data_IF_613342912113
#
_entry.id   IF_613342912113
#
_cell.length_a   1.000
_cell.length_b   1.000
_cell.length_c   1.000
_cell.angle_alpha   90.00
_cell.angle_beta   90.00
_cell.angle_gamma   90.00
#
_symmetry.space_group_name_H-M   'P 1'
#
loop_
_entity.id
_entity.type
_entity.pdbx_description
1 polymer ?
#
# COMPACT_ATOMS: atom_id res chain seq x y z
N UNK A 1 0.18 -0.41 -18.02
CA UNK A 1 -0.06 -1.21 -16.98
C UNK A 1 0.89 -0.34 -16.52
N UNK A 2 0.48 -0.23 -14.69
CA UNK A 2 0.87 0.15 -13.58
C UNK A 2 1.68 -0.47 -12.50
N UNK A 3 2.79 -0.79 -12.12
CA UNK A 3 3.25 -1.50 -10.83
C UNK A 3 2.90 -0.52 -9.83
N UNK A 4 2.30 -0.58 -8.83
CA UNK A 4 1.90 -0.38 -7.81
C UNK A 4 2.91 -0.83 -6.44
N UNK A 5 3.59 -0.10 -5.41
CA UNK A 5 4.02 -0.67 -4.30
C UNK A 5 3.08 -0.19 -3.19
N UNK A 6 2.57 -0.97 -2.50
CA UNK A 6 1.02 -0.79 -1.56
C UNK A 6 1.79 -1.19 -0.25
N UNK A 7 1.64 -0.37 0.46
CA UNK A 7 2.04 -0.09 1.88
C UNK A 7 1.28 -0.21 2.96
N UNK A 8 0.08 0.06 2.67
CA UNK A 8 -0.99 0.49 4.08
C UNK A 8 -2.51 -0.53 3.87
N UNK A 9 -3.20 -0.01 4.04
CA UNK A 9 -4.68 -0.25 3.89
C UNK A 9 -5.20 -0.74 3.04
N UNK A 10 -4.86 -1.15 2.11
CA UNK A 10 -4.85 -1.59 0.67
C UNK A 10 -3.84 -3.18 0.17
N UNK A 11 -3.03 -3.15 1.38
CA UNK A 11 -2.58 -4.96 1.86
C UNK A 11 -3.53 -5.57 2.12
N UNK A 12 -4.90 -5.08 2.66
CA UNK A 12 -5.87 -6.16 3.61
C UNK A 12 -6.52 -6.57 1.89
N UNK A 13 -6.81 -7.86 1.62
CA UNK A 13 -7.02 -8.10 0.62
C UNK A 13 -8.58 -7.94 0.15
N UNK A 14 -9.23 -7.83 1.38
CA UNK A 14 -10.60 -7.00 0.96
C UNK A 14 -11.00 -5.95 0.43
N UNK A 15 -9.87 -5.29 0.96
CA UNK A 15 -9.88 -3.64 1.08
C UNK A 15 -9.69 -3.56 -0.67
N UNK A 16 -8.67 -4.18 -0.83
CA UNK A 16 -7.82 -4.09 -2.24
C UNK A 16 -8.72 -4.70 -3.48
N UNK A 17 -9.83 -5.73 -3.18
CA UNK A 17 -10.59 -6.34 -3.94
C UNK A 17 -11.86 -5.68 -4.09
N UNK A 18 -12.24 -5.00 -3.02
CA UNK A 18 -13.71 -4.27 -3.12
C UNK A 18 -13.32 -2.84 -4.00
N UNK A 19 -11.83 -2.30 -3.45
CA UNK A 19 -11.31 -0.85 -4.20
C UNK A 19 -11.47 -1.32 -5.62
N UNK A 20 -10.92 -2.59 -5.78
CA UNK A 20 -9.73 -2.37 -7.27
C UNK A 20 -11.46 -2.48 -8.39
N UNK A 21 -12.03 -3.27 -7.55
CA UNK A 21 -13.39 -3.77 -8.09
C UNK A 21 -13.02 -5.57 -8.91
N UNK A 22 -12.34 -5.86 -8.82
CA UNK A 22 -12.07 -7.58 -8.71
C UNK A 22 -11.49 -8.30 -8.17
N UNK A 23 -12.00 -9.34 -7.02
CA UNK A 23 -11.95 -10.12 -6.70
C UNK A 23 -10.79 -10.96 -6.48
N UNK A 24 -10.39 -11.23 -7.79
CA UNK A 24 -9.36 -11.85 -8.27
C UNK A 24 -7.75 -10.82 -8.46
N UNK A 25 -7.96 -9.85 -7.87
CA UNK A 25 -6.24 -9.03 -8.46
C UNK A 25 -5.48 -9.25 -7.32
N UNK A 26 -6.07 -10.03 -6.15
CA UNK A 26 -5.29 -10.48 -4.71
C UNK A 26 -4.34 -10.89 -5.44
N UNK A 27 -4.45 -12.11 -6.07
CA UNK A 27 -3.83 -13.37 -6.32
C UNK A 27 -2.17 -12.83 -7.41
N UNK A 28 -2.43 -11.36 -7.71
CA UNK A 28 -1.20 -11.00 -8.20
C UNK A 28 -0.80 -9.87 -7.31
N UNK A 29 -0.75 -9.92 -5.93
CA UNK A 29 0.18 -9.26 -5.16
C UNK A 29 1.61 -10.09 -4.96
N UNK A 30 2.80 -9.64 -4.96
CA UNK A 30 4.25 -10.20 -4.75
C UNK A 30 4.53 -9.38 -3.38
N UNK A 31 5.23 -10.16 -2.62
CA UNK A 31 5.97 -9.63 -1.36
C UNK A 31 7.09 -8.29 -1.96
N UNK A 32 7.29 -6.81 -2.02
CA UNK A 32 8.42 -6.40 -2.03
C UNK A 32 8.75 -5.67 -0.54
N UNK A 33 9.88 -5.28 -1.04
CA UNK A 33 10.68 -3.84 0.35
C UNK A 33 11.03 -2.47 -0.34
N UNK A 34 10.36 -1.57 0.14
CA UNK A 34 11.44 -0.37 0.15
C UNK A 34 12.38 -0.18 0.80
N UNK A 35 13.61 0.28 0.34
CA UNK A 35 14.51 0.01 1.12
C UNK A 35 14.89 1.93 1.10
N UNK A 36 15.35 2.62 2.14
CA UNK A 36 15.72 4.37 2.30
C UNK A 36 14.07 4.67 2.21
N UNK A 37 13.11 3.91 3.01
CA UNK A 37 11.95 4.92 3.41
C UNK A 37 11.40 4.24 4.67
N UNK A 38 10.64 5.70 5.46
CA UNK A 38 9.78 4.73 6.69
C UNK A 38 8.77 4.99 6.41
N UNK A 39 7.64 4.31 6.28
CA UNK A 39 6.25 4.20 6.80
C UNK A 39 5.86 4.73 7.97
N UNK A 40 5.50 5.59 8.09
CA UNK A 40 4.80 6.87 9.45
C UNK A 40 3.09 7.25 9.25
N UNK A 41 2.82 7.67 10.08
CA UNK A 41 1.57 7.97 10.13
C UNK A 41 1.40 9.36 9.53
N UNK A 42 0.68 9.73 8.95
CA UNK A 42 -0.11 10.82 7.84
C UNK A 42 -1.02 11.75 8.89
N UNK A 43 -0.87 12.74 9.55
CA UNK A 43 -1.54 13.59 10.60
C UNK A 43 -2.66 14.07 10.00
N UNK A 44 -3.56 13.78 10.70
CA UNK A 44 -5.24 14.11 10.60
C UNK A 44 -5.80 13.04 9.91
N UNK A 45 -5.12 11.61 10.00
CA UNK A 45 -5.77 10.31 9.36
C UNK A 45 -5.01 8.92 10.02
N UNK A 46 -5.94 7.93 10.03
CA UNK A 46 -5.24 6.93 10.20
C UNK A 46 -5.09 6.37 9.40
N UNK A 47 -4.07 6.88 8.10
CA UNK A 47 -3.62 6.18 7.18
C UNK A 47 -2.01 6.55 7.34
N UNK A 48 -1.31 5.50 6.54
CA UNK A 48 0.43 5.74 6.32
C UNK A 48 0.36 6.60 5.44
N UNK A 49 1.93 7.20 5.77
CA UNK A 49 2.47 7.37 4.62
C UNK A 49 4.26 6.97 4.28
N UNK A 50 4.85 7.92 3.40
CA UNK A 50 6.48 7.20 3.25
C UNK A 50 7.38 8.74 3.60
N UNK A 51 8.03 8.09 3.96
CA UNK A 51 9.08 9.87 4.42
C UNK A 51 10.28 8.76 3.90
N UNK A 52 11.58 9.75 3.16
CA UNK A 52 12.94 9.39 2.86
C UNK A 52 13.38 9.01 4.05
N UNK A 53 14.10 8.04 4.37
CA UNK A 53 15.29 7.86 5.91
C UNK A 53 16.18 6.60 5.22
N UNK A 54 17.29 7.08 5.19
CA UNK A 54 18.54 6.40 5.16
C UNK A 54 18.62 5.27 5.98
N UNK A 55 18.90 3.68 5.43
CA UNK A 55 18.72 2.50 6.77
C UNK A 55 17.62 1.96 6.51
N UNK A 56 16.46 2.97 6.15
CA UNK A 56 15.04 2.13 6.80
C UNK A 56 14.96 1.13 5.88
N UNK A 57 13.94 0.68 5.97
CA UNK A 57 12.98 -0.54 4.97
C UNK A 57 11.25 -0.86 5.64
N UNK A 58 10.98 -0.50 4.29
CA UNK A 58 9.10 -0.68 4.36
C UNK A 58 9.04 -2.17 3.81
N UNK A 59 8.37 -3.27 4.51
CA UNK A 59 7.77 -4.14 3.89
C UNK A 59 6.30 -3.80 3.36
N UNK A 60 5.77 -4.46 1.73
CA UNK A 60 4.77 -4.09 1.26
C UNK A 60 4.77 -5.61 0.02
N UNK A 61 4.04 -5.22 -1.12
CA UNK A 61 3.60 -5.45 -1.72
C UNK A 61 3.45 -4.73 -3.02
N UNK A 62 3.49 -6.01 -4.21
CA UNK A 62 4.01 -5.15 -5.37
C UNK A 62 2.65 -5.90 -6.36
N UNK A 63 1.66 -4.36 -7.12
CA UNK A 63 0.48 -5.21 -7.88
C UNK A 63 0.80 -4.19 -9.31
N UNK A 64 0.40 -5.09 -9.91
CA UNK A 64 0.70 -4.61 -11.30
C UNK A 64 -1.59 -4.64 -12.24
N UNK A 65 -1.22 -2.96 -12.42
CA UNK A 65 -3.08 -2.50 -12.62
C UNK A 65 -2.50 -2.25 -14.27
N UNK A 66 -4.16 -2.06 -14.41
CA UNK A 66 -4.30 -1.44 -15.78
C UNK A 66 -4.99 -0.18 -15.23
N UNK A 67 -5.32 0.55 -16.60
CA UNK A 67 -6.05 1.87 -16.05
C UNK A 67 -7.62 1.60 -15.29
N UNK A 68 -7.99 1.16 -15.46
CA UNK A 68 -8.96 1.31 -14.66
C UNK A 68 -9.23 0.84 -13.48
N UNK A 69 -8.40 -0.26 -13.11
CA UNK A 69 -8.34 -0.43 -11.39
C UNK A 69 -7.44 0.50 -10.82
N UNK A 70 -6.60 1.13 -11.95
CA UNK A 70 -5.80 2.24 -11.22
C UNK A 70 -6.63 3.43 -10.59
N UNK A 71 -7.07 4.00 -11.68
CA UNK A 71 -8.24 4.96 -11.31
C UNK A 71 -9.03 4.60 -10.25
N UNK A 72 -9.61 3.67 -9.77
CA UNK A 72 -10.41 3.14 -8.89
C UNK A 72 -9.36 3.03 -7.65
N UNK A 73 -8.15 2.68 -7.36
CA UNK A 73 -7.42 2.74 -6.33
C UNK A 73 -6.85 4.41 -5.66
N UNK A 74 -7.01 5.44 -7.08
CA UNK A 74 -6.53 6.62 -7.10
C UNK A 74 -7.57 7.20 -6.46
N UNK A 75 -8.95 6.98 -6.50
CA UNK A 75 -10.14 7.73 -6.13
C UNK A 75 -10.42 7.27 -4.27
N UNK A 76 -9.92 5.88 -4.22
CA UNK A 76 -9.99 5.19 -2.87
C UNK A 76 -8.66 6.20 -1.70
N UNK A 77 -7.33 6.39 -2.48
CA UNK A 77 -6.50 7.31 -1.98
C UNK A 77 -7.08 8.35 -1.58
N UNK A 78 -7.56 9.42 -2.32
CA UNK A 78 -7.63 10.46 -2.47
C UNK A 78 -6.73 11.70 -2.44
N UNK A 79 -7.01 12.81 -2.60
CA UNK A 79 -6.50 14.38 -2.84
C UNK A 79 -5.06 14.17 -2.40
N UNK A 80 -5.08 13.90 -1.25
CA UNK A 80 -3.68 14.15 -0.33
C UNK A 80 -2.41 13.17 -1.00
N UNK A 81 -2.70 12.33 -1.36
CA UNK A 81 -2.12 11.37 -1.93
C UNK A 81 -1.61 11.32 -3.64
N UNK A 82 -0.26 11.35 -3.99
CA UNK A 82 0.11 10.92 -5.51
C UNK A 82 1.28 10.08 -5.28
N UNK A 83 0.97 9.48 -7.02
CA UNK A 83 2.31 8.70 -7.15
C UNK A 83 3.15 9.27 -7.57
N UNK A 84 4.13 8.79 -6.71
CA UNK A 84 6.33 8.88 -7.03
C UNK A 84 6.41 7.92 -6.91
N UNK A 85 7.78 7.47 -8.13
CA UNK A 85 8.37 6.49 -8.75
C UNK A 85 9.38 6.26 -7.28
N UNK A 86 9.38 4.97 -7.13
CA UNK A 86 10.07 4.62 -5.86
C UNK A 86 10.93 2.95 -6.92
N UNK A 87 12.11 2.85 -6.00
CA UNK A 87 12.69 1.31 -6.44
C UNK A 87 12.40 0.67 -5.63
N UNK A 88 11.45 -0.65 -6.02
CA UNK A 88 11.44 -1.96 -4.59
C UNK A 88 12.30 -2.87 -5.14
N UNK A 89 12.40 -3.80 -4.16
CA UNK A 89 13.37 -5.18 -4.69
C UNK A 89 11.90 -6.09 -4.03
N UNK A 90 11.86 -6.83 -5.33
CA UNK A 90 10.53 -7.90 -5.30
C UNK A 90 11.86 -9.19 -5.30
N UNK A 91 11.05 -10.50 -5.26
CA UNK A 91 11.54 -12.12 -5.47
C UNK A 91 12.12 -11.83 -7.06
N UNK A 92 11.60 -11.25 -7.81
CA UNK A 92 12.67 -11.00 -9.13
C UNK A 92 13.82 -10.50 -9.56
N UNK A 93 14.12 -9.81 -8.40
CA UNK A 93 14.82 -8.45 -8.15
C UNK A 93 14.46 -7.02 -7.86
N UNK A 94 15.29 -6.25 -8.55
CA UNK A 94 14.57 -4.66 -8.42
C UNK A 94 13.77 -4.42 -9.26
N UNK A 95 12.65 -3.36 -9.17
CA UNK A 95 12.19 -2.92 -10.05
C UNK A 95 11.17 -1.68 -10.09
N UNK A 96 11.22 -1.46 -10.61
CA UNK A 96 10.75 0.36 -10.95
C UNK A 96 8.68 0.43 -10.35
N UNK A 97 8.58 1.30 -9.40
CA UNK A 97 6.93 1.13 -9.16
C UNK A 97 6.90 2.29 -8.97
N UNK A 98 5.39 2.44 -8.67
CA UNK A 98 4.76 4.13 -8.17
C UNK A 98 4.13 3.42 -7.04
N UNK A 99 4.21 4.63 -5.82
CA UNK A 99 3.90 4.74 -4.61
C UNK A 99 2.81 5.53 -4.09
N UNK A 100 1.89 5.63 -3.51
CA UNK A 100 1.16 6.55 -3.09
C UNK A 100 1.65 7.56 -1.90
N UNK A 101 1.79 8.87 -1.68
CA UNK A 101 2.90 9.69 -1.09
C UNK A 101 2.63 10.88 -0.56
N UNK A 102 1.82 11.10 0.83
CA UNK A 102 1.18 12.29 0.91
C UNK A 102 1.85 13.37 1.50
N UNK A 103 1.78 14.20 1.31
CA UNK A 103 2.65 15.32 1.53
C UNK A 103 3.22 15.81 2.64
N UNK A 104 4.38 15.95 2.11
CA UNK A 104 5.66 15.71 3.05
C UNK A 104 5.25 16.41 4.87
N UNK A 105 4.64 17.44 4.76
CA UNK A 105 4.16 18.86 5.59
C UNK A 105 3.57 18.00 6.72
N UNK A 106 2.79 16.97 6.39
CA UNK A 106 1.89 15.99 6.90
C UNK A 106 2.37 14.72 7.62
N UNK A 107 3.13 14.55 7.39
CA UNK A 107 4.08 12.70 8.07
C UNK A 107 4.51 13.38 9.12
N UNK A 108 4.28 12.39 10.22
CA UNK A 108 4.57 12.19 11.23
C UNK A 108 5.31 11.57 11.58
N UNK A 109 6.69 12.11 11.65
CA UNK A 109 7.96 11.33 11.47
C UNK A 109 8.05 10.87 12.76
N UNK A 110 7.93 11.20 14.07
CA UNK A 110 7.88 10.37 14.84
C UNK A 110 7.25 9.41 15.36
N UNK A 111 6.13 9.45 14.77
CA UNK A 111 5.26 8.13 14.65
C UNK A 111 5.01 7.17 13.62
N UNK A 112 5.87 5.66 13.44
CA UNK A 112 5.60 5.00 12.39
C UNK A 112 4.52 4.69 12.61
N UNK A 113 3.97 3.44 11.54
CA UNK A 113 2.99 2.92 11.22
C UNK A 113 2.88 1.62 11.24
N UNK A 114 2.21 1.03 11.60
CA UNK A 114 2.34 -0.63 10.96
C UNK A 114 0.60 -0.93 11.11
N UNK A 115 0.73 -1.77 9.74
CA UNK A 115 -0.68 -2.42 9.77
C UNK A 115 -1.44 -2.55 10.30
N UNK A 116 -2.56 -2.57 10.91
CA UNK A 116 -3.32 -3.30 11.72
C UNK A 116 -3.36 -4.87 11.99
N UNK A 117 -3.26 -5.93 12.76
CA UNK A 117 -2.73 -7.31 12.70
C UNK A 117 -4.37 -7.86 11.71
N UNK A 118 -4.08 -8.76 10.91
CA UNK A 118 -5.05 -9.27 10.06
C UNK A 118 -5.95 -10.31 11.79
N UNK A 119 -7.62 -9.93 11.37
CA UNK A 119 -8.40 -10.52 12.21
C UNK A 119 -7.74 -11.95 11.92
N UNK A 120 -7.84 -12.75 13.10
CA UNK A 120 -8.13 -14.32 12.92
C UNK A 120 -9.32 -14.55 11.89
N UNK A 121 -8.44 -16.26 11.39
CA UNK A 121 -9.41 -16.46 10.34
C UNK A 121 -10.71 -17.13 11.31
N UNK A 122 -11.93 -16.76 10.61
CA UNK A 122 -13.05 -17.34 11.08
C UNK A 122 -13.41 -18.34 10.59
N UNK A 123 -14.42 -19.13 11.41
CA UNK A 123 -15.06 -19.67 10.92
C UNK A 123 -15.97 -19.64 9.62
N UNK A 124 -16.67 -20.28 8.75
CA UNK A 124 -17.37 -19.89 7.58
C UNK A 124 -18.68 -19.44 8.17
N UNK A 125 -19.41 -20.38 9.37
CA UNK A 125 -20.55 -19.61 9.87
C UNK A 125 -20.14 -18.52 10.04
N UNK A 126 -19.54 -18.26 10.74
CA UNK A 126 -19.24 -16.85 11.86
C UNK A 126 -18.85 -15.62 10.38
N UNK A 127 -19.13 -15.58 9.09
CA UNK A 127 -19.07 -14.99 8.31
C UNK A 127 -20.20 -14.57 7.96
N UNK A 128 -20.60 -13.17 8.99
CA UNK A 128 -22.29 -12.85 8.22
C UNK A 128 -21.49 -11.55 8.38
N UNK A 129 -21.84 -11.12 8.00
CA UNK A 129 -21.87 -9.84 8.24
C UNK A 129 -22.21 -9.47 7.71
#
# INVERSE_FOLDING_TARGET
MTLLFLYGTLLDPRVLAAQAGKAGIVRRLGPARLEGWQRVALRGTPYPTLIPAPGAVTEGAVLRVGPAALARLAAYEGPPYRLVPVRVMTAAGPRRAQAWVGPAWRAAAACPWHPPPSPPRRPAAVVTR
#
